data_IF_281011761673
#
_entry.id   IF_281011761673
#
_cell.length_a   1.000
_cell.length_b   1.000
_cell.length_c   1.000
_cell.angle_alpha   90.00
_cell.angle_beta   90.00
_cell.angle_gamma   90.00
#
_symmetry.space_group_name_H-M   'P 1'
#
loop_
_entity.id
_entity.type
_entity.pdbx_description
1 polymer ?
#
# COMPACT_ATOMS: atom_id res chain seq x y z
N UNK A 1 -21.14 -18.78 -30.64
CA UNK A 1 -19.60 -18.59 -30.34
C UNK A 1 -20.21 -17.08 -30.39
N UNK A 2 -20.31 -16.14 -29.23
CA UNK A 2 -19.72 -14.80 -28.74
C UNK A 2 -18.08 -14.24 -28.86
N UNK A 3 -17.56 -13.99 -29.80
CA UNK A 3 -16.23 -13.32 -29.29
C UNK A 3 -16.50 -12.00 -28.58
N UNK A 4 -16.11 -11.85 -27.45
CA UNK A 4 -16.05 -10.61 -26.55
C UNK A 4 -14.84 -9.58 -27.17
N UNK A 5 -15.44 -8.77 -27.79
CA UNK A 5 -14.08 -8.33 -28.37
C UNK A 5 -13.71 -7.46 -26.84
N UNK A 6 -12.91 -7.57 -26.17
CA UNK A 6 -12.48 -6.55 -25.25
C UNK A 6 -11.83 -5.35 -25.80
N UNK A 7 -12.63 -3.95 -26.00
CA UNK A 7 -11.62 -2.92 -26.72
C UNK A 7 -11.07 -2.62 -25.69
N UNK A 8 -9.30 -2.86 -25.47
CA UNK A 8 -8.72 -2.44 -25.09
C UNK A 8 -8.39 -0.73 -25.13
N UNK A 9 -8.77 0.09 -23.84
CA UNK A 9 -8.70 1.50 -24.06
C UNK A 9 -7.64 1.69 -24.56
N UNK A 10 -7.65 3.15 -25.85
CA UNK A 10 -7.01 3.88 -26.80
C UNK A 10 -5.71 4.50 -26.22
N UNK A 11 -5.91 5.01 -24.83
CA UNK A 11 -5.33 5.99 -23.75
C UNK A 11 -5.07 5.30 -22.38
N UNK A 12 -3.90 5.33 -21.62
CA UNK A 12 -4.16 5.10 -19.98
C UNK A 12 -5.02 6.37 -19.41
N UNK A 13 -5.30 6.38 -18.39
CA UNK A 13 -6.15 7.15 -17.95
C UNK A 13 -5.37 8.20 -16.84
N UNK A 14 -5.93 9.08 -16.53
CA UNK A 14 -5.18 10.25 -15.72
C UNK A 14 -5.80 9.52 -14.00
N UNK A 15 -5.34 8.36 -13.61
CA UNK A 15 -5.95 8.29 -12.08
C UNK A 15 -5.54 8.94 -11.01
N UNK A 16 -6.37 9.91 -10.07
CA UNK A 16 -5.89 10.64 -8.97
C UNK A 16 -6.03 9.90 -7.85
N UNK A 17 -5.40 9.76 -6.54
CA UNK A 17 -5.58 9.67 -5.21
C UNK A 17 -5.24 10.56 -4.37
N UNK A 18 -6.23 11.28 -3.72
CA UNK A 18 -6.58 12.31 -2.75
C UNK A 18 -6.85 11.88 -1.49
N UNK A 19 -5.91 11.77 -0.32
CA UNK A 19 -6.28 12.22 0.96
C UNK A 19 -7.25 12.98 1.71
N UNK A 20 -8.44 13.56 2.17
CA UNK A 20 -9.26 13.95 2.62
C UNK A 20 -9.30 14.86 3.71
N UNK A 21 -8.48 15.63 3.62
CA UNK A 21 -8.65 16.44 5.07
C UNK A 21 -9.44 17.93 4.77
N UNK A 22 -8.73 18.78 5.15
CA UNK A 22 -9.44 20.30 5.31
C UNK A 22 -9.38 20.96 4.01
N UNK A 23 -8.87 20.51 2.89
CA UNK A 23 -8.20 21.23 1.91
C UNK A 23 -9.41 21.10 0.95
N UNK A 24 -9.64 22.11 -0.13
CA UNK A 24 -10.65 21.62 -1.24
C UNK A 24 -9.47 22.15 -2.58
N UNK A 25 -8.96 22.94 -2.67
CA UNK A 25 -8.52 23.83 -3.37
C UNK A 25 -7.20 22.80 -3.99
N UNK A 26 -6.34 22.47 -2.83
CA UNK A 26 -5.14 21.45 -2.98
C UNK A 26 -5.69 20.29 -3.55
N UNK A 27 -6.92 19.63 -3.86
CA UNK A 27 -7.31 18.55 -4.74
C UNK A 27 -7.90 19.08 -5.99
N UNK A 28 -8.77 19.39 -5.88
CA UNK A 28 -10.08 19.94 -7.41
C UNK A 28 -8.56 20.81 -8.16
N UNK A 29 -8.06 21.89 -7.86
CA UNK A 29 -7.48 22.91 -8.88
C UNK A 29 -5.99 21.59 -9.61
N UNK A 30 -5.73 20.90 -8.63
CA UNK A 30 -4.65 19.92 -8.91
C UNK A 30 -5.08 18.62 -10.39
N UNK A 31 -6.08 18.38 -10.03
CA UNK A 31 -7.20 17.17 -10.64
C UNK A 31 -7.74 18.20 -11.92
N UNK A 32 -8.15 19.17 -11.95
CA UNK A 32 -8.58 19.41 -12.92
C UNK A 32 -7.08 20.42 -14.14
N UNK A 33 -6.32 21.02 -13.13
CA UNK A 33 -4.67 21.49 -14.17
C UNK A 33 -4.09 19.98 -14.88
N UNK A 34 -3.98 18.72 -14.26
CA UNK A 34 -3.74 17.66 -14.73
C UNK A 34 -4.57 16.52 -15.43
N UNK A 35 -6.21 17.67 -15.56
CA UNK A 35 -6.74 17.03 -16.33
C UNK A 35 -7.08 15.64 -15.86
N UNK A 36 -7.51 15.16 -14.44
CA UNK A 36 -8.00 13.72 -14.08
C UNK A 36 -9.10 13.00 -14.60
N UNK A 37 -9.15 12.26 -15.22
CA UNK A 37 -10.12 11.19 -15.56
C UNK A 37 -10.91 10.38 -14.62
N UNK A 38 -10.14 10.49 -13.73
CA UNK A 38 -10.65 9.88 -12.34
C UNK A 38 -10.12 10.43 -10.83
N UNK A 39 -10.73 10.20 -9.66
CA UNK A 39 -10.32 10.38 -8.73
C UNK A 39 -10.88 9.84 -7.48
N UNK A 40 -9.59 8.69 -6.78
CA UNK A 40 -9.87 8.04 -5.58
C UNK A 40 -9.81 9.09 -4.50
N UNK A 41 -11.04 9.76 -4.07
CA UNK A 41 -10.63 9.82 -2.22
C UNK A 41 -10.61 9.32 -1.50
N UNK A 42 -9.57 9.60 -0.12
CA UNK A 42 -9.49 8.53 0.58
C UNK A 42 -10.59 9.54 1.84
N UNK A 43 -11.06 8.62 2.20
CA UNK A 43 -12.23 9.47 3.41
C UNK A 43 -12.14 8.41 4.38
N UNK A 44 -12.46 9.08 5.53
CA UNK A 44 -12.44 8.31 7.38
C UNK A 44 -13.66 7.11 7.03
N UNK A 45 -13.20 6.04 7.55
CA UNK A 45 -14.54 5.17 7.98
C UNK A 45 -15.71 5.30 8.53
N UNK A 46 -15.19 6.36 9.49
CA UNK A 46 -16.38 6.88 10.35
C UNK A 46 -16.93 8.51 10.07
N UNK A 47 -17.42 8.36 9.40
CA UNK A 47 -18.27 10.01 8.76
C UNK A 47 -18.30 10.82 9.46
N UNK A 48 -19.54 10.29 10.63
CA UNK A 48 -19.92 11.37 12.01
C UNK A 48 -18.50 11.63 12.97
N UNK A 49 -17.42 10.61 12.81
CA UNK A 49 -16.75 11.26 14.13
C UNK A 49 -15.26 11.91 13.22
N UNK A 50 -15.61 12.48 11.78
CA UNK A 50 -14.43 12.93 10.91
C UNK A 50 -15.14 14.54 11.17
N UNK A 51 -14.53 15.55 11.34
CA UNK A 51 -14.31 16.78 11.27
C UNK A 51 -14.47 17.06 9.23
N UNK A 52 -14.21 16.60 8.49
CA UNK A 52 -13.54 16.69 7.09
C UNK A 52 -14.57 16.20 6.13
N UNK A 53 -15.75 15.56 6.85
CA UNK A 53 -16.29 14.94 5.95
C UNK A 53 -17.67 16.41 5.21
N UNK A 54 -17.70 17.51 5.38
CA UNK A 54 -18.52 18.15 5.01
C UNK A 54 -17.30 19.18 3.95
N UNK A 55 -16.31 18.56 3.69
CA UNK A 55 -15.22 18.93 2.75
C UNK A 55 -15.49 18.02 1.62
N UNK A 56 -15.93 16.73 1.93
CA UNK A 56 -15.15 15.49 0.90
C UNK A 56 -16.83 15.80 -0.17
N UNK A 57 -17.98 16.06 0.27
CA UNK A 57 -19.13 16.71 -0.26
C UNK A 57 -18.68 17.72 -1.25
N UNK A 58 -18.47 18.82 -0.77
CA UNK A 58 -17.87 20.19 -1.45
C UNK A 58 -17.10 19.88 -2.42
N UNK A 59 -15.53 18.83 -2.29
CA UNK A 59 -14.99 18.41 -2.89
C UNK A 59 -15.52 17.61 -4.25
N UNK A 60 -16.33 16.57 -3.88
CA UNK A 60 -17.13 15.84 -4.91
C UNK A 60 -17.81 16.62 -5.49
N UNK A 61 -18.41 17.47 -5.52
CA UNK A 61 -19.48 18.46 -6.24
C UNK A 61 -18.67 19.48 -7.22
N UNK A 62 -17.68 19.51 -6.63
CA UNK A 62 -16.57 20.74 -7.83
C UNK A 62 -15.95 19.17 -8.93
N UNK A 63 -15.68 18.76 -8.41
CA UNK A 63 -15.15 17.26 -9.33
C UNK A 63 -15.98 16.99 -10.42
N UNK A 64 -17.05 16.30 -9.96
CA UNK A 64 -18.51 16.31 -10.55
C UNK A 64 -18.58 17.75 -12.02
N UNK A 65 -18.59 18.77 -11.51
CA UNK A 65 -19.02 19.97 -11.97
C UNK A 65 -18.08 20.11 -13.76
N UNK A 66 -16.41 19.63 -13.38
CA UNK A 66 -15.46 19.37 -14.33
C UNK A 66 -15.69 17.67 -14.85
N UNK A 67 -16.59 17.02 -14.73
CA UNK A 67 -17.01 15.67 -15.21
C UNK A 67 -15.60 14.96 -14.94
N UNK A 68 -14.76 14.71 -13.84
CA UNK A 68 -14.06 13.93 -13.34
C UNK A 68 -14.55 12.66 -12.40
N UNK A 69 -14.43 11.50 -12.62
CA UNK A 69 -14.95 10.37 -12.01
C UNK A 69 -14.33 10.33 -10.75
N UNK A 70 -15.65 10.55 -9.90
CA UNK A 70 -15.08 10.33 -8.14
C UNK A 70 -15.40 8.75 -7.62
N UNK A 71 -14.62 7.99 -6.91
CA UNK A 71 -14.52 7.45 -6.28
C UNK A 71 -13.75 7.45 -5.38
N UNK A 72 -14.85 7.00 -3.72
CA UNK A 72 -14.36 6.77 -2.41
C UNK A 72 -14.33 5.43 -1.93
N UNK A 73 -12.69 5.66 -1.28
CA UNK A 73 -12.45 4.38 -0.61
C UNK A 73 -12.03 5.20 0.93
N UNK A 74 -12.80 4.25 1.66
CA UNK A 74 -12.47 4.22 3.52
C UNK A 74 -11.05 3.60 3.74
N UNK A 75 -10.81 4.38 5.06
CA UNK A 75 -10.48 3.59 5.52
C UNK A 75 -10.10 4.68 7.13
N UNK A 76 -9.45 4.06 8.22
CA UNK A 76 -9.05 4.37 9.63
C UNK A 76 -8.05 5.83 8.81
N UNK A 77 -8.33 6.69 8.95
CA UNK A 77 -7.25 7.85 8.74
C UNK A 77 -6.08 7.73 9.91
N UNK A 78 -6.05 7.14 11.10
CA UNK A 78 -5.15 7.33 11.79
C UNK A 78 -3.87 5.69 11.47
N UNK A 79 -4.29 4.73 11.17
CA UNK A 79 -3.73 3.74 10.43
C UNK A 79 -3.03 3.92 9.57
N UNK A 80 -1.63 4.09 9.93
CA UNK A 80 -0.44 3.86 8.85
C UNK A 80 -0.73 2.52 7.84
N UNK A 81 -0.48 1.75 8.40
CA UNK A 81 -0.42 0.84 7.86
C UNK A 81 -1.76 0.36 6.84
N UNK A 82 -3.22 0.36 7.30
CA UNK A 82 -4.08 0.41 6.70
C UNK A 82 -4.46 1.30 5.51
N UNK A 83 -4.09 2.47 5.62
CA UNK A 83 -3.44 3.55 5.04
C UNK A 83 -2.52 3.07 3.72
N UNK A 84 -1.62 2.50 3.87
CA UNK A 84 -0.61 2.06 3.17
C UNK A 84 -1.36 0.95 2.02
N UNK A 85 -2.05 0.19 2.82
CA UNK A 85 -2.42 -1.51 1.99
C UNK A 85 -3.96 -0.59 1.19
N UNK A 86 -4.62 0.48 1.67
CA UNK A 86 -5.64 1.05 0.44
C UNK A 86 -5.07 1.71 -0.59
N UNK A 87 -4.32 2.76 -0.24
CA UNK A 87 -3.40 3.11 -1.60
C UNK A 87 -2.85 2.07 -2.32
N UNK A 88 -1.77 1.01 -2.12
CA UNK A 88 -1.31 0.16 -2.40
C UNK A 88 -2.72 -0.99 -3.38
N UNK A 89 -3.66 -1.48 -2.86
CA UNK A 89 -4.62 -1.45 -3.95
C UNK A 89 -5.30 -1.19 -5.15
N UNK A 90 -5.36 0.54 -4.61
CA UNK A 90 -5.94 1.62 -5.49
C UNK A 90 -4.37 1.36 -6.71
N UNK A 91 -3.35 1.26 -6.48
CA UNK A 91 -2.46 1.60 -7.59
C UNK A 91 -2.57 0.13 -8.35
N UNK A 92 -2.51 -1.33 -7.58
CA UNK A 92 -2.44 -2.29 -8.16
C UNK A 92 -3.73 -2.14 -9.36
N UNK A 93 -5.28 -2.01 -8.48
CA UNK A 93 -6.11 -1.79 -9.53
C UNK A 93 -6.17 -0.95 -11.01
N UNK A 94 -5.40 -0.23 -10.51
CA UNK A 94 -5.11 1.11 -11.85
C UNK A 94 -3.87 0.82 -12.14
N UNK A 95 -2.92 -0.08 -12.32
CA UNK A 95 -1.59 -0.76 -13.07
C UNK A 95 -1.39 -0.35 -14.20
N UNK A 96 -2.86 0.12 -15.28
CA UNK A 96 -2.66 0.43 -16.66
C UNK A 96 -3.10 1.52 -17.10
N UNK A 97 -2.73 2.03 -15.74
CA UNK A 97 -3.22 3.63 -15.81
C UNK A 97 -1.97 4.49 -15.45
N UNK A 98 -2.02 6.16 -15.80
CA UNK A 98 -1.24 6.75 -15.05
C UNK A 98 -1.79 7.64 -13.74
N UNK A 99 -0.89 7.15 -12.64
CA UNK A 99 -1.54 7.11 -11.15
C UNK A 99 -0.85 8.47 -10.65
N UNK A 100 -1.77 8.98 -9.86
CA UNK A 100 -0.95 10.55 -9.51
C UNK A 100 -1.38 10.66 -8.31
N UNK A 101 -0.32 10.89 -7.49
CA UNK A 101 -0.56 10.67 -6.08
C UNK A 101 -0.48 11.91 -5.32
N UNK A 102 -1.53 12.37 -4.29
CA UNK A 102 -1.78 14.09 -3.90
C UNK A 102 -1.04 13.85 -2.59
N UNK A 103 0.19 14.05 -2.18
CA UNK A 103 0.41 14.36 -0.59
C UNK A 103 0.55 15.46 0.12
N UNK A 104 -0.25 16.75 -0.66
CA UNK A 104 -1.10 17.97 -0.09
C UNK A 104 -2.05 18.28 0.98
N UNK A 105 -2.76 17.20 1.02
CA UNK A 105 -4.23 17.34 1.43
C UNK A 105 -4.15 15.91 2.69
N UNK A 106 -5.21 15.99 3.33
CA UNK A 106 -5.28 15.26 3.95
C UNK A 106 -4.28 15.84 5.55
N UNK A 107 -4.18 14.76 6.35
CA UNK A 107 -3.36 14.38 7.95
C UNK A 107 -1.23 14.10 7.18
N UNK A 108 -0.82 14.76 8.14
CA UNK A 108 0.65 14.32 8.19
C UNK A 108 0.26 12.71 8.32
N UNK A 109 0.19 11.99 8.57
CA UNK A 109 0.25 10.24 8.82
C UNK A 109 -0.33 9.54 7.03
N UNK A 110 -1.58 10.32 6.66
CA UNK A 110 -2.34 10.20 5.62
C UNK A 110 -1.25 10.32 4.49
N UNK A 111 -0.22 12.19 4.39
CA UNK A 111 0.61 12.27 3.40
C UNK A 111 1.85 11.17 3.28
N UNK A 112 2.15 10.56 4.66
CA UNK A 112 3.92 9.99 4.66
C UNK A 112 3.21 8.25 4.40
N UNK A 113 1.73 7.66 4.64
CA UNK A 113 1.64 6.44 4.16
C UNK A 113 1.13 6.65 2.30
N UNK A 114 1.04 7.56 1.76
CA UNK A 114 0.85 7.41 0.67
C UNK A 114 2.47 7.51 -0.10
N UNK A 115 3.19 8.25 0.43
CA UNK A 115 4.50 8.87 -0.18
C UNK A 115 5.52 7.22 0.00
N UNK A 116 4.84 6.26 1.51
CA UNK A 116 5.67 4.86 1.39
C UNK A 116 4.97 3.91 0.19
N UNK A 117 3.75 4.17 0.20
CA UNK A 117 3.29 3.29 -0.70
C UNK A 117 3.94 3.66 -2.18
N UNK A 118 3.81 4.76 -2.87
CA UNK A 118 4.35 5.18 -3.60
C UNK A 118 5.62 5.11 -3.84
N UNK A 119 6.72 4.76 -2.75
CA UNK A 119 8.16 4.31 -3.00
C UNK A 119 8.35 2.63 -3.25
N UNK A 120 7.27 2.02 -2.49
CA UNK A 120 6.63 0.52 -2.89
C UNK A 120 6.77 0.48 -4.39
N UNK A 121 6.16 1.50 -5.20
CA UNK A 121 6.01 0.91 -6.43
C UNK A 121 6.89 1.75 -7.45
N UNK A 122 8.18 2.47 -7.04
CA UNK A 122 8.63 3.14 -7.55
C UNK A 122 9.13 2.65 -8.69
N UNK A 123 9.28 1.11 -9.19
CA UNK A 123 9.63 0.69 -10.35
C UNK A 123 8.63 0.87 -11.78
N UNK A 124 7.18 1.13 -10.67
CA UNK A 124 6.34 1.25 -12.13
C UNK A 124 6.54 2.80 -12.15
N UNK A 125 6.75 3.02 -13.22
CA UNK A 125 6.85 4.09 -13.86
C UNK A 125 5.97 5.26 -13.93
N UNK A 126 4.13 4.93 -13.71
CA UNK A 126 3.43 5.56 -13.68
C UNK A 126 2.73 6.03 -12.58
N UNK A 127 3.30 5.75 -11.47
CA UNK A 127 2.76 6.31 -10.00
C UNK A 127 3.72 7.42 -9.73
N UNK A 128 3.20 8.35 -9.65
CA UNK A 128 3.75 9.58 -9.54
C UNK A 128 3.09 10.33 -7.99
N UNK A 129 3.67 10.84 -7.47
CA UNK A 129 3.49 11.69 -6.27
C UNK A 129 3.86 12.99 -6.24
N UNK A 130 2.56 14.00 -6.17
CA UNK A 130 2.95 14.76 -6.64
C UNK A 130 2.08 15.93 -4.92
N UNK A 131 3.26 17.15 -4.76
CA UNK A 131 2.21 18.40 -3.78
C UNK A 131 2.27 19.35 -4.70
N UNK A 132 0.97 20.01 -4.32
CA UNK A 132 0.14 20.62 -4.30
C UNK A 132 0.31 22.07 -3.63
N UNK A 133 1.52 23.31 -4.11
CA UNK A 133 1.53 24.06 -3.35
C UNK A 133 0.64 25.00 -2.98
N UNK A 134 -0.02 25.88 -1.56
CA UNK A 134 -0.93 26.67 -1.44
C UNK A 134 -0.75 28.19 -1.64
N UNK A 135 -1.58 28.93 -2.60
CA UNK A 135 -1.22 30.59 -2.59
C UNK A 135 -0.80 31.21 -1.26
N UNK A 136 -1.83 31.03 -0.73
CA UNK A 136 -2.16 31.06 1.16
C UNK A 136 -2.90 30.46 2.04
N UNK A 137 -2.41 30.55 2.89
CA UNK A 137 -3.13 29.82 4.46
C UNK A 137 -4.06 30.85 5.48
N UNK A 138 -5.43 30.27 5.16
CA UNK A 138 -6.31 30.91 5.89
C UNK A 138 -6.24 30.69 7.50
N UNK A 139 -6.55 31.26 8.65
CA UNK A 139 -6.67 30.59 10.04
C UNK A 139 -7.70 29.44 10.01
N UNK A 140 -7.89 28.33 10.31
CA UNK A 140 -8.78 27.77 11.13
C UNK A 140 -10.24 28.03 11.70
N UNK A 141 -11.10 28.70 10.59
CA UNK A 141 -12.56 28.95 11.30
C UNK A 141 -13.67 28.19 10.26
N UNK A 142 -13.57 26.73 10.34
CA UNK A 142 -14.14 25.94 10.27
C UNK A 142 -14.77 26.10 8.21
N UNK A 143 -13.58 26.63 7.70
CA UNK A 143 -13.20 26.93 6.39
C UNK A 143 -11.57 25.96 6.01
N UNK A 144 -11.56 25.60 4.85
CA UNK A 144 -10.53 25.58 4.67
C UNK A 144 -9.58 25.96 4.77
N UNK A 145 -7.94 25.41 5.23
CA UNK A 145 -7.10 25.96 5.74
C UNK A 145 -6.33 26.53 4.99
N UNK A 146 -6.26 26.08 3.37
CA UNK A 146 -5.77 26.99 2.54
C UNK A 146 -6.55 27.26 1.19
N UNK A 147 -5.86 28.16 0.83
CA UNK A 147 -6.87 28.70 -0.49
C UNK A 147 -5.48 28.97 -1.87
N UNK A 148 -6.11 28.62 -2.85
CA UNK A 148 -5.13 28.55 -4.41
C UNK A 148 -4.21 27.49 -4.04
N UNK A 149 -3.51 27.10 -5.47
CA UNK A 149 -2.69 26.99 -5.39
C UNK A 149 -1.76 27.70 -6.55
N UNK A 150 -0.56 27.35 -5.45
CA UNK A 150 0.87 28.37 -6.25
C UNK A 150 1.63 27.57 -7.46
N UNK A 151 1.61 26.16 -7.00
CA UNK A 151 2.42 25.23 -7.80
C UNK A 151 2.01 23.87 -7.49
N UNK A 152 2.07 22.93 -8.64
CA UNK A 152 2.30 21.84 -8.92
C UNK A 152 3.47 21.31 -8.58
N UNK A 153 3.96 20.18 -7.84
CA UNK A 153 5.59 19.79 -8.29
C UNK A 153 5.56 17.93 -7.51
N UNK A 154 6.23 17.66 -8.86
CA UNK A 154 6.38 16.24 -8.67
C UNK A 154 7.39 15.93 -7.63
N UNK A 155 7.28 15.10 -6.56
CA UNK A 155 7.76 14.75 -5.28
C UNK A 155 8.97 13.17 -5.91
N UNK A 156 10.14 13.25 -5.73
CA UNK A 156 11.00 12.26 -5.99
C UNK A 156 10.91 11.08 -5.79
N UNK A 157 10.86 10.01 -6.24
CA UNK A 157 10.56 8.71 -5.19
C UNK A 157 11.73 8.05 -5.35
N UNK A 158 12.11 6.89 -4.18
CA UNK A 158 13.22 6.46 -4.21
C UNK A 158 12.83 4.75 -3.56
N UNK A 159 13.81 3.96 -4.44
CA UNK A 159 12.99 2.24 -3.97
C UNK A 159 13.07 1.99 -2.79
N UNK A 160 12.31 1.71 -2.05
CA UNK A 160 12.08 1.49 -0.70
C UNK A 160 12.19 -0.61 -1.00
N UNK A 161 13.06 -1.24 -0.56
CA UNK A 161 13.46 -2.73 -0.65
C UNK A 161 11.99 -3.29 -0.06
N UNK A 162 11.43 -4.47 -0.39
CA UNK A 162 10.18 -5.11 -0.46
C UNK A 162 10.98 -6.37 0.03
N UNK A 163 10.15 -7.58 0.87
CA UNK A 163 10.48 -8.74 0.30
C UNK A 163 9.59 -8.95 -0.47
N UNK A 164 10.08 -10.48 -0.95
CA UNK A 164 9.86 -11.09 -2.12
C UNK A 164 8.42 -11.85 -2.01
N UNK A 165 8.48 -12.08 -2.69
CA UNK A 165 6.40 -13.01 -2.50
C UNK A 165 6.76 -13.93 -1.47
N UNK A 166 7.90 -14.82 -2.12
CA UNK A 166 7.98 -16.00 -1.42
C UNK A 166 8.03 -15.66 0.42
N UNK A 167 9.21 -14.66 1.17
CA UNK A 167 8.64 -14.15 2.37
C UNK A 167 7.35 -13.81 2.83
N UNK A 168 7.10 -13.20 1.51
CA UNK A 168 5.72 -12.57 2.10
C UNK A 168 4.69 -13.76 2.58
N UNK A 169 4.96 -14.75 1.69
CA UNK A 169 4.17 -16.07 1.77
C UNK A 169 4.56 -16.74 3.17
N UNK A 170 5.90 -16.87 3.35
CA UNK A 170 6.27 -17.62 4.25
C UNK A 170 5.97 -16.53 5.89
N UNK A 171 5.78 -15.43 5.49
CA UNK A 171 4.96 -14.38 6.55
C UNK A 171 3.55 -14.52 7.03
N UNK A 172 2.87 -14.88 6.27
CA UNK A 172 1.64 -15.12 5.96
C UNK A 172 1.28 -16.39 6.51
N UNK A 173 1.76 -17.54 6.39
CA UNK A 173 1.50 -19.11 7.17
C UNK A 173 2.06 -18.83 8.22
N UNK A 174 2.89 -18.04 8.64
CA UNK A 174 3.59 -18.12 10.20
C UNK A 174 1.68 -17.19 11.24
N UNK A 175 1.22 -16.36 10.44
CA UNK A 175 0.45 -15.56 10.81
C UNK A 175 -0.76 -15.89 10.85
N UNK A 176 -0.87 -16.66 10.12
CA UNK A 176 -2.51 -18.27 9.86
C UNK A 176 -2.23 -19.12 11.01
N UNK A 177 -1.17 -19.39 11.48
CA UNK A 177 -0.40 -20.54 12.31
C UNK A 177 -0.58 -19.60 13.78
N UNK A 178 -1.35 -18.23 14.01
CA UNK A 178 -1.43 -17.79 15.15
C UNK A 178 -0.02 -17.07 15.86
N UNK A 179 0.97 -16.60 14.76
CA UNK A 179 2.21 -15.84 14.54
C UNK A 179 3.14 -16.90 15.34
N UNK A 180 3.18 -18.22 15.36
CA UNK A 180 4.04 -19.17 15.87
C UNK A 180 3.90 -20.28 15.09
N UNK A 181 5.12 -20.90 14.53
CA UNK A 181 5.10 -22.27 13.94
C UNK A 181 6.56 -22.95 14.56
N UNK A 182 6.39 -24.73 14.12
CA UNK A 182 7.41 -25.30 14.60
C UNK A 182 8.61 -25.19 13.21
N UNK A 183 9.80 -25.34 12.90
CA UNK A 183 10.75 -25.10 11.95
C UNK A 183 10.34 -26.20 11.20
N UNK A 184 9.91 -27.52 12.08
CA UNK A 184 10.05 -28.67 11.17
C UNK A 184 8.06 -28.30 10.33
N UNK A 185 7.28 -28.24 10.68
CA UNK A 185 5.97 -27.91 10.47
C UNK A 185 5.92 -26.41 8.99
N UNK A 186 6.87 -25.91 8.95
CA UNK A 186 7.10 -24.41 8.50
C UNK A 186 8.06 -24.80 6.89
N UNK A 187 8.71 -26.05 7.41
CA UNK A 187 10.13 -26.82 6.12
C UNK A 187 8.70 -27.55 5.54
N UNK A 188 7.81 -28.66 5.70
CA UNK A 188 6.66 -29.19 5.14
C UNK A 188 5.90 -28.29 4.46
N UNK A 189 5.35 -27.35 5.40
CA UNK A 189 4.21 -26.06 4.41
C UNK A 189 5.02 -25.78 3.15
N UNK A 190 6.40 -24.97 3.37
CA UNK A 190 7.60 -24.68 2.70
C UNK A 190 7.33 -25.20 1.38
N UNK A 191 7.74 -26.50 1.84
CA UNK A 191 8.06 -27.46 0.29
C UNK A 191 6.66 -27.95 -0.16
N UNK A 192 5.80 -27.95 0.12
CA UNK A 192 4.57 -28.65 -0.38
C UNK A 192 3.90 -27.41 -1.31
N UNK A 193 3.81 -26.21 -0.59
CA UNK A 193 3.93 -25.01 -1.37
C UNK A 193 4.74 -24.28 -2.59
N UNK A 194 5.53 -25.02 -2.48
CA UNK A 194 6.64 -24.65 -3.46
C UNK A 194 7.47 -22.83 -3.36
N UNK A 195 7.37 -23.01 -2.06
CA UNK A 195 8.74 -22.02 -1.30
C UNK A 195 10.04 -22.08 -1.26
N UNK A 196 10.57 -23.43 -0.99
CA UNK A 196 11.75 -23.97 -1.11
C UNK A 196 11.86 -24.95 -1.91
N UNK A 197 12.96 -24.84 -2.88
CA UNK A 197 13.18 -26.02 -3.80
C UNK A 197 14.14 -26.89 -3.13
N UNK A 198 13.80 -28.45 -3.19
CA UNK A 198 14.54 -29.25 -2.61
C UNK A 198 15.47 -30.09 -3.31
N UNK A 199 16.98 -30.07 -4.06
CA UNK A 199 17.40 -31.14 -5.07
C UNK A 199 18.06 -32.15 -3.83
N UNK A 200 17.47 -33.44 -3.35
CA UNK A 200 18.28 -34.47 -2.97
C UNK A 200 17.32 -35.35 -3.15
N UNK A 201 18.71 -36.95 -2.93
CA UNK A 201 17.75 -37.74 -2.69
C UNK A 201 17.08 -38.21 -1.71
N UNK A 202 16.50 -39.27 -1.24
CA UNK A 202 15.39 -39.58 -0.56
C UNK A 202 16.27 -39.78 1.09
N UNK A 203 17.32 -40.08 1.11
CA UNK A 203 17.62 -40.70 2.32
C UNK A 203 18.02 -38.73 3.34
N UNK A 204 18.76 -38.27 1.91
CA UNK A 204 19.20 -36.79 2.53
C UNK A 204 18.12 -35.64 2.67
N UNK A 205 17.06 -35.76 1.77
CA UNK A 205 16.01 -34.98 1.45
C UNK A 205 15.51 -34.22 2.66
N UNK A 206 15.37 -34.70 4.21
CA UNK A 206 14.79 -34.17 5.19
C UNK A 206 15.64 -32.71 5.66
N UNK A 207 17.14 -32.97 5.47
CA UNK A 207 17.91 -32.57 5.60
C UNK A 207 18.65 -31.64 4.73
N UNK A 208 18.14 -31.76 3.85
CA UNK A 208 18.37 -30.72 2.33
C UNK A 208 16.98 -29.64 2.30
N UNK A 209 15.91 -30.05 2.98
CA UNK A 209 14.80 -29.24 3.06
C UNK A 209 14.84 -28.49 3.85
N UNK A 210 15.45 -28.75 5.92
CA UNK A 210 15.55 -28.07 6.42
C UNK A 210 16.39 -27.11 5.97
N UNK A 211 17.54 -27.00 5.26
CA UNK A 211 18.76 -26.00 4.75
C UNK A 211 18.40 -25.29 3.89
N UNK A 212 17.21 -25.49 2.96
CA UNK A 212 16.97 -24.66 2.03
C UNK A 212 15.83 -24.06 2.83
N UNK A 213 15.00 -24.27 3.86
CA UNK A 213 13.99 -23.24 4.26
C UNK A 213 15.03 -22.32 5.11
N UNK A 214 16.27 -22.69 5.27
CA UNK A 214 17.54 -21.58 6.63
C UNK A 214 17.61 -20.43 5.81
N UNK A 215 18.26 -21.18 4.47
CA UNK A 215 18.65 -20.52 3.61
C UNK A 215 17.60 -19.70 2.95
N UNK A 216 16.93 -19.65 2.02
CA UNK A 216 15.88 -19.35 1.38
C UNK A 216 14.73 -18.33 1.89
N UNK A 217 14.20 -18.82 3.23
CA UNK A 217 13.47 -18.23 4.27
C UNK A 217 13.32 -17.92 5.46
N UNK A 218 13.91 -18.42 6.35
CA UNK A 218 14.66 -17.86 7.61
C UNK A 218 15.12 -17.07 7.78
N UNK A 219 17.00 -17.39 7.51
CA UNK A 219 17.80 -16.28 7.35
C UNK A 219 18.03 -14.83 6.58
N UNK A 220 16.57 -14.78 5.45
CA UNK A 220 16.26 -13.65 5.08
C UNK A 220 15.33 -12.92 6.22
N UNK A 221 14.27 -13.27 6.57
CA UNK A 221 12.95 -12.69 7.64
C UNK A 221 13.54 -12.28 8.68
N UNK A 222 15.06 -13.11 9.84
CA UNK A 222 15.62 -12.90 10.90
C UNK A 222 16.39 -11.68 10.57
N UNK A 223 17.71 -12.19 9.45
CA UNK A 223 18.78 -10.90 9.58
C UNK A 223 18.62 -9.28 8.39
N UNK A 224 17.53 -9.63 7.39
CA UNK A 224 17.32 -8.75 7.04
C UNK A 224 16.46 -7.74 7.05
N UNK A 225 15.06 -8.51 7.68
CA UNK A 225 13.76 -8.09 7.73
C UNK A 225 13.24 -7.83 9.12
N UNK A 226 13.94 -8.87 9.77
CA UNK A 226 13.69 -8.16 11.48
C UNK A 226 12.14 -8.75 11.39
N UNK A 227 11.97 -9.50 11.04
CA UNK A 227 10.22 -10.13 11.02
C UNK A 227 10.10 -11.53 11.66
N UNK A 228 10.95 -11.95 11.53
CA UNK A 228 10.76 -13.38 12.93
C UNK A 228 11.83 -13.51 13.58
N UNK A 229 11.62 -14.11 14.86
CA UNK A 229 12.66 -14.53 15.56
C UNK A 229 12.43 -16.32 16.02
N UNK A 230 13.71 -16.85 16.40
CA UNK A 230 13.52 -18.28 16.37
C UNK A 230 14.08 -18.35 18.29
N UNK A 231 13.36 -19.41 18.53
CA UNK A 231 13.02 -19.63 20.22
C UNK A 231 12.80 -21.55 20.01
N UNK A 232 13.88 -21.96 20.82
CA UNK A 232 13.80 -23.13 21.24
C UNK A 232 13.53 -23.43 22.81
N UNK A 233 12.27 -24.21 22.35
CA UNK A 233 11.70 -24.49 23.42
C UNK A 233 11.76 -26.56 23.67
N UNK A 234 12.00 -26.99 24.45
CA UNK A 234 12.94 -28.25 24.35
C UNK A 234 13.85 -28.93 23.05
N UNK A 235 13.23 -30.04 22.39
CA UNK A 235 13.48 -30.15 21.67
C UNK A 235 13.67 -29.37 20.17
N UNK A 236 12.71 -28.72 19.99
CA UNK A 236 11.98 -28.21 19.05
C UNK A 236 12.15 -26.47 18.51
N UNK A 237 12.69 -26.35 17.56
CA UNK A 237 12.96 -24.48 17.28
C UNK A 237 11.57 -24.29 16.58
N UNK A 238 11.16 -23.04 17.16
CA UNK A 238 10.31 -22.48 16.84
C UNK A 238 10.45 -21.08 16.48
N UNK A 239 9.31 -21.04 14.60
CA UNK A 239 9.63 -20.13 14.42
C UNK A 239 8.98 -18.53 14.76
N UNK A 240 8.68 -17.81 15.41
CA UNK A 240 7.79 -16.64 15.82
C UNK A 240 7.66 -14.74 15.54
N UNK A 241 6.72 -14.61 14.96
CA UNK A 241 6.70 -13.18 14.18
C UNK A 241 7.23 -12.01 15.20
N UNK A 242 8.02 -11.74 14.60
CA UNK A 242 8.24 -10.66 15.17
C UNK A 242 7.08 -8.55 15.39
N UNK A 243 7.21 -8.23 16.13
CA UNK A 243 6.00 -6.80 16.19
C UNK A 243 6.45 -5.91 14.94
N UNK A 244 7.77 -6.20 14.28
CA UNK A 244 8.07 -5.67 13.07
C UNK A 244 7.12 -6.49 11.94
N UNK A 245 7.32 -7.76 12.01
CA UNK A 245 6.62 -8.81 11.39
C UNK A 245 5.02 -8.77 11.12
N UNK A 246 4.66 -8.20 12.14
CA UNK A 246 2.99 -8.35 12.12
C UNK A 246 3.03 -6.66 11.35
N UNK A 247 3.47 -5.72 11.85
CA UNK A 247 3.52 -4.38 11.21
C UNK A 247 3.59 -4.77 10.02
N UNK A 248 4.56 -5.54 9.20
CA UNK A 248 4.64 -5.17 7.91
C UNK A 248 3.96 -6.28 7.28
N UNK A 249 3.02 -7.14 7.64
CA UNK A 249 2.27 -8.25 6.87
C UNK A 249 0.73 -7.32 6.92
N UNK A 250 0.53 -6.24 7.67
CA UNK A 250 -0.49 -5.58 7.26
C UNK A 250 -0.60 -5.16 6.12
N UNK A 251 0.63 -4.72 5.49
CA UNK A 251 0.54 -3.81 4.36
C UNK A 251 1.12 -4.71 3.10
N UNK A 252 1.76 -5.65 3.09
CA UNK A 252 2.59 -6.92 2.47
C UNK A 252 0.85 -7.96 1.88
N UNK A 253 0.21 -8.40 2.66
CA UNK A 253 -0.45 -9.45 2.79
C UNK A 253 -1.71 -8.62 3.04
#
# INVERSE_FOLDING_TARGET
MHTDHTIMPLTNLRVHIAPVGFEIDRIVIPAKQMRADKIWLLVHDKPNEDKATPFVEKIQKQLKKEKINVVKEHHDRLDLFQIIKTVKKIIEDEKENNVYVNLASGSKIQAIACMMACMMYNRMKNVIPFYAEAESYLGFEGKQLSNGVKNVMEVPTYEIQTPDQKHVDALKIIKEKGGKITKKEMAEIADSNGLISVNAEKENYTQARFASLDQNIIQPLLERWNFIEIEKIGRNRWIKITQEGINASEFLI
#
